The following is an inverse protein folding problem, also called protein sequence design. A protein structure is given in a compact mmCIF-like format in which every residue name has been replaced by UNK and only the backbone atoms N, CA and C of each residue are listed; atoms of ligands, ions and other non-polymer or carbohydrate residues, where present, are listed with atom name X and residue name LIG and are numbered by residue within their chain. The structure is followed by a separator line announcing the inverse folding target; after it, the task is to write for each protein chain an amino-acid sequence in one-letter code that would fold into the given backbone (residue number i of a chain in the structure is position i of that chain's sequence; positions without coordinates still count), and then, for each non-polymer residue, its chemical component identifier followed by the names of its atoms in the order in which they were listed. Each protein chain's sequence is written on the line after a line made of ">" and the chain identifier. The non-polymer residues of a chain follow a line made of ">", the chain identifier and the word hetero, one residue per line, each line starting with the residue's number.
data_IF_826959352852
#
_entry.id   IF_826959352852
#
_cell.length_a   1.000
_cell.length_b   1.000
_cell.length_c   1.000
_cell.angle_alpha   90.00
_cell.angle_beta   90.00
_cell.angle_gamma   90.00
#
_symmetry.space_group_name_H-M   'P 1'
#
loop_
_entity.id
_entity.type
_entity.pdbx_description
1 polymer ?
#
# COMPACT_ATOMS: atom_id res chain seq x y z
N UNK A 1 -15.07 10.32 21.50
CA UNK A 1 -13.48 10.73 20.88
C UNK A 1 -14.02 11.71 19.79
N UNK A 2 -13.54 12.96 18.89
CA UNK A 2 -13.85 14.14 18.17
C UNK A 2 -12.45 14.11 17.47
N UNK A 3 -12.80 15.05 15.78
CA UNK A 3 -11.83 15.52 15.12
C UNK A 3 -12.12 16.82 15.55
N UNK A 4 -10.79 17.88 15.72
CA UNK A 4 -10.91 19.51 15.30
C UNK A 4 -10.11 19.78 14.56
N UNK A 5 -10.47 20.77 13.69
CA UNK A 5 -9.36 21.58 13.01
C UNK A 5 -8.26 22.18 13.71
N UNK A 6 -7.42 21.91 13.02
CA UNK A 6 -5.91 22.72 13.73
C UNK A 6 -6.10 24.16 13.71
N UNK A 7 -6.86 24.82 12.68
CA UNK A 7 -7.25 26.30 12.69
C UNK A 7 -7.95 26.95 13.74
N UNK A 8 -8.79 25.90 14.75
CA UNK A 8 -9.33 26.27 15.78
C UNK A 8 -7.93 26.61 17.07
N UNK A 9 -7.10 25.66 17.36
CA UNK A 9 -6.22 26.75 18.02
C UNK A 9 -5.09 27.86 17.75
N UNK A 10 -6.10 28.22 18.12
CA UNK A 10 -5.51 29.83 18.64
C UNK A 10 -3.97 29.63 19.06
N UNK A 11 -2.84 30.54 18.39
CA UNK A 11 -1.53 30.89 18.56
C UNK A 11 -1.27 31.17 20.17
N UNK A 12 -0.60 30.52 20.75
CA UNK A 12 -0.40 31.13 22.51
C UNK A 12 0.91 31.04 22.91
N UNK A 13 1.24 31.77 23.68
CA UNK A 13 2.74 32.01 24.05
C UNK A 13 3.57 30.96 25.02
N UNK A 14 4.62 30.38 25.10
CA UNK A 14 4.89 29.70 26.08
C UNK A 14 5.24 29.83 27.27
N UNK A 15 4.75 28.91 28.23
CA UNK A 15 4.75 29.22 29.80
C UNK A 15 2.93 29.15 30.16
N UNK A 16 2.02 29.92 29.02
CA UNK A 16 0.87 29.84 29.53
C UNK A 16 -0.06 28.77 29.90
N UNK A 17 -0.83 28.59 30.52
CA UNK A 17 -2.04 27.21 30.65
C UNK A 17 -2.94 26.77 29.31
N UNK A 18 -2.14 27.30 28.36
CA UNK A 18 -2.98 26.96 27.07
C UNK A 18 -4.26 26.93 26.94
N UNK A 19 -4.86 26.36 25.71
CA UNK A 19 -6.33 26.40 25.52
C UNK A 19 -7.12 25.29 25.85
N UNK A 20 -8.41 24.92 25.82
CA UNK A 20 -8.87 23.57 26.07
C UNK A 20 -9.72 23.66 24.83
N UNK A 21 -9.09 21.82 25.30
CA UNK A 21 -9.24 20.90 23.80
C UNK A 21 -10.26 20.34 23.58
N UNK A 22 -10.81 19.64 25.31
CA UNK A 22 -11.99 18.54 24.96
C UNK A 22 -12.97 19.04 26.30
N UNK A 23 -14.33 19.32 26.61
CA UNK A 23 -14.97 19.48 27.96
C UNK A 23 -14.72 17.80 28.82
N UNK A 24 -13.85 18.05 29.68
CA UNK A 24 -14.18 16.03 30.41
C UNK A 24 -15.05 16.71 31.50
N UNK A 25 -16.23 15.63 31.16
CA UNK A 25 -16.76 15.03 32.75
C UNK A 25 -16.97 13.56 32.89
N UNK A 26 -17.60 13.14 33.91
CA UNK A 26 -17.55 11.79 34.42
C UNK A 26 -17.55 10.91 33.71
N UNK A 27 -18.46 10.91 32.69
CA UNK A 27 -19.20 10.33 31.53
C UNK A 27 -17.98 9.79 30.48
N UNK A 28 -17.13 10.73 30.51
CA UNK A 28 -16.00 10.80 29.22
C UNK A 28 -14.93 9.90 29.33
N UNK A 29 -14.42 10.60 30.89
CA UNK A 29 -13.25 10.04 31.38
C UNK A 29 -12.27 10.86 31.46
N UNK A 30 -10.87 10.72 31.79
CA UNK A 30 -9.35 11.34 31.41
C UNK A 30 -9.27 11.14 29.74
N UNK A 31 -8.34 12.28 29.47
CA UNK A 31 -8.29 12.47 27.96
C UNK A 31 -6.95 11.01 28.38
N UNK A 32 -7.26 10.31 27.19
CA UNK A 32 -6.34 9.55 27.12
C UNK A 32 -5.16 9.37 25.56
N UNK A 33 -5.56 10.37 25.02
CA UNK A 33 -4.67 10.70 23.58
C UNK A 33 -5.27 12.17 22.98
N UNK A 34 -3.88 12.79 22.18
CA UNK A 34 -4.18 13.55 21.57
C UNK A 34 -2.82 13.08 20.16
N UNK A 35 -3.68 13.19 19.04
CA UNK A 35 -3.02 12.65 18.25
C UNK A 35 -3.23 13.74 16.67
N UNK A 36 -2.20 14.22 16.05
CA UNK A 36 -2.49 15.03 14.86
C UNK A 36 -3.02 13.64 13.76
N UNK A 37 -3.40 14.09 12.72
CA UNK A 37 -3.93 13.09 12.12
C UNK A 37 -4.69 13.80 10.52
N UNK A 38 -4.42 12.89 9.85
CA UNK A 38 -4.96 13.25 8.28
C UNK A 38 -6.25 12.91 7.81
N UNK A 39 -7.01 12.83 6.82
CA UNK A 39 -8.33 12.51 6.58
C UNK A 39 -7.99 11.01 6.09
N UNK A 40 -6.85 10.60 5.49
CA UNK A 40 -7.10 9.70 5.12
C UNK A 40 -6.17 8.52 6.08
N UNK A 41 -5.86 8.85 7.23
CA UNK A 41 -5.21 8.11 8.51
C UNK A 41 -6.22 7.30 9.05
N UNK A 42 -6.09 6.30 9.97
CA UNK A 42 -6.49 5.15 10.33
C UNK A 42 -5.70 5.32 11.90
N UNK A 43 -6.96 5.23 12.86
CA UNK A 43 -6.62 4.73 14.27
C UNK A 43 -7.32 3.48 14.67
N UNK A 44 -5.56 3.05 15.49
CA UNK A 44 -6.47 1.58 16.42
C UNK A 44 -6.52 1.80 17.69
N UNK A 45 -7.48 1.18 18.02
CA UNK A 45 -7.95 1.47 19.51
C UNK A 45 -7.71 0.28 20.30
N UNK A 46 -7.26 0.07 21.28
CA UNK A 46 -6.90 -0.89 21.81
C UNK A 46 -7.41 -0.86 23.82
N UNK A 47 -8.16 -1.88 23.83
CA UNK A 47 -9.03 -1.83 24.93
C UNK A 47 -7.83 -2.64 26.26
N UNK A 48 -8.70 -2.70 27.09
CA UNK A 48 -7.55 -3.58 28.47
C UNK A 48 -7.84 -5.34 28.20
N UNK A 49 -8.86 -5.75 28.16
CA UNK A 49 -9.23 -6.99 27.64
C UNK A 49 -8.28 -7.49 26.07
N UNK A 50 -8.15 -6.63 25.47
CA UNK A 50 -7.25 -7.10 24.13
C UNK A 50 -7.76 -7.05 22.91
N UNK A 51 -9.42 -6.58 23.13
CA UNK A 51 -9.69 -5.97 21.55
C UNK A 51 -9.38 -4.84 20.80
N UNK A 52 -9.31 -5.16 19.87
CA UNK A 52 -8.64 -4.04 19.26
C UNK A 52 -9.71 -3.14 18.10
N UNK A 53 -9.95 -2.15 17.58
CA UNK A 53 -10.63 -1.61 16.60
C UNK A 53 -9.55 -1.12 15.97
N UNK A 54 -9.52 -0.91 14.47
CA UNK A 54 -9.20 -0.10 13.42
C UNK A 54 -10.43 0.60 12.83
N UNK A 55 -10.07 2.22 13.09
CA UNK A 55 -11.30 3.01 12.36
C UNK A 55 -10.90 4.36 11.55
N UNK A 56 -11.73 4.48 10.62
CA UNK A 56 -11.22 5.43 9.45
C UNK A 56 -11.33 6.66 9.76
N UNK A 57 -10.17 7.91 10.35
CA UNK A 57 -10.26 9.16 10.97
C UNK A 57 -11.36 10.03 10.13
N UNK A 58 -11.65 9.58 8.92
CA UNK A 58 -12.73 10.63 8.08
C UNK A 58 -14.37 10.15 8.71
N UNK A 59 -14.28 9.13 9.50
CA UNK A 59 -15.69 8.61 10.09
C UNK A 59 -15.98 9.61 11.40
N UNK A 60 -15.02 10.24 12.05
CA UNK A 60 -14.92 10.65 13.00
C UNK A 60 -15.34 12.03 13.29
N UNK A 61 -16.57 12.33 13.30
CA UNK A 61 -16.84 13.14 13.57
C UNK A 61 -16.37 14.69 13.82
N UNK A 62 -16.41 15.63 12.75
CA UNK A 62 -16.01 16.78 12.99
C UNK A 62 -16.64 18.00 14.02
N UNK A 63 -15.67 18.62 14.80
CA UNK A 63 -16.59 19.47 16.00
C UNK A 63 -15.47 20.69 16.98
N UNK A 64 -15.49 21.45 17.12
CA UNK A 64 -15.34 22.57 18.11
C UNK A 64 -14.13 21.75 19.16
N UNK A 65 -13.38 22.77 19.55
CA UNK A 65 -12.21 22.56 20.28
C UNK A 65 -12.92 21.95 21.55
N UNK A 66 -13.87 22.84 22.23
CA UNK A 66 -13.97 22.97 23.63
C UNK A 66 -15.70 22.26 23.80
N UNK A 67 -16.01 20.89 23.09
CA UNK A 67 -16.94 20.49 23.41
C UNK A 67 -16.71 18.65 23.79
N UNK A 68 -17.57 17.81 24.43
CA UNK A 68 -17.30 16.37 24.75
C UNK A 68 -16.72 15.21 23.63
N UNK A 69 -17.48 15.86 22.54
CA UNK A 69 -17.44 14.38 21.01
C UNK A 69 -18.48 13.62 21.37
N UNK A 70 -17.91 12.19 21.11
CA UNK A 70 -19.09 11.26 20.45
C UNK A 70 -18.53 9.83 21.04
N UNK A 71 -19.17 8.90 21.27
CA UNK A 71 -18.90 7.83 22.03
C UNK A 71 -18.81 7.28 20.73
N UNK A 72 -17.00 6.71 20.29
CA UNK A 72 -17.03 6.03 19.14
C UNK A 72 -16.95 4.12 19.50
N UNK A 73 -16.67 3.93 20.89
CA UNK A 73 -16.87 2.08 20.79
C UNK A 73 -17.70 1.99 22.19
N UNK A 74 -18.84 1.47 21.82
CA UNK A 74 -19.34 0.62 23.57
C UNK A 74 -18.33 -0.44 24.13
N UNK A 75 -18.09 0.26 25.19
CA UNK A 75 -17.51 -0.54 26.39
C UNK A 75 -18.28 -1.69 26.82
N UNK A 76 -17.59 -2.89 26.92
CA UNK A 76 -18.27 -3.73 28.26
C UNK A 76 -18.42 -3.37 29.44
N UNK A 77 -18.78 -3.74 30.52
CA UNK A 77 -18.64 -3.07 32.00
C UNK A 77 -17.35 -3.79 32.49
N UNK A 78 -16.66 -2.84 33.32
CA UNK A 78 -15.32 -2.51 33.77
C UNK A 78 -13.74 -3.00 32.69
N UNK A 79 -14.43 -2.55 31.17
CA UNK A 79 -13.58 -2.35 30.29
C UNK A 79 -13.21 -0.74 29.97
N UNK A 80 -11.88 -0.51 29.60
CA UNK A 80 -11.23 0.51 29.71
C UNK A 80 -10.04 0.76 28.53
N UNK A 81 -10.25 2.02 27.79
CA UNK A 81 -9.24 2.05 26.75
C UNK A 81 -7.58 2.06 27.01
N UNK A 82 -6.73 1.08 26.59
CA UNK A 82 -5.37 0.55 26.65
C UNK A 82 -4.34 1.90 25.92
N UNK A 83 -4.33 1.76 25.19
CA UNK A 83 -3.99 2.61 24.54
C UNK A 83 -4.77 3.07 22.91
N UNK A 84 -4.50 4.26 22.04
CA UNK A 84 -4.42 4.45 20.56
C UNK A 84 -3.31 4.65 19.91
N UNK A 85 -3.30 3.98 18.95
CA UNK A 85 -2.32 4.39 17.07
C UNK A 85 -2.56 5.07 16.43
N UNK A 86 -2.24 5.67 15.83
CA UNK A 86 -2.30 6.07 14.49
C UNK A 86 -1.69 5.55 13.34
N UNK A 87 -2.47 4.93 12.20
CA UNK A 87 -1.82 4.09 11.10
C UNK A 87 -1.71 5.12 10.11
N UNK A 88 -0.90 5.16 9.61
CA UNK A 88 -0.84 6.43 8.43
C UNK A 88 -1.44 5.38 6.66
N UNK A 89 -1.86 6.18 6.14
CA UNK A 89 -2.09 5.29 4.74
C UNK A 89 -0.93 4.96 4.26
N UNK A 90 -1.21 3.52 3.87
CA UNK A 90 0.29 2.98 3.05
C UNK A 90 -0.18 3.00 1.66
N UNK A 91 -1.12 3.00 1.17
CA UNK A 91 -1.06 3.83 -0.71
C UNK A 91 -0.11 3.92 -1.43
N UNK A 92 1.06 5.13 -0.83
CA UNK A 92 2.21 5.71 -1.03
C UNK A 92 3.13 3.85 -1.43
N UNK A 93 3.25 3.53 -0.05
CA UNK A 93 3.73 2.38 0.01
C UNK A 93 3.65 0.98 -0.89
N UNK A 94 2.57 0.89 -0.71
CA UNK A 94 2.14 -0.34 -1.56
C UNK A 94 2.66 0.17 -3.04
N UNK A 95 2.32 1.40 -3.42
CA UNK A 95 2.56 1.84 -4.83
C UNK A 95 4.08 1.68 -4.98
N UNK A 96 4.95 1.96 -4.38
CA UNK A 96 6.06 1.69 -4.44
C UNK A 96 6.81 0.69 -4.54
N UNK A 97 6.09 0.11 -3.34
CA UNK A 97 6.53 -1.84 -3.67
C UNK A 97 6.60 -2.17 -4.79
N UNK A 98 5.10 -1.90 -5.20
CA UNK A 98 4.38 -2.55 -6.62
C UNK A 98 5.11 -1.64 -7.90
N UNK A 99 5.66 -0.83 -7.90
CA UNK A 99 6.69 -0.29 -8.92
C UNK A 99 8.17 -0.39 -9.22
N UNK A 100 8.35 -1.03 -7.99
CA UNK A 100 10.14 -2.03 -8.16
C UNK A 100 9.68 -3.45 -8.03
N UNK A 101 8.53 -4.05 -7.48
CA UNK A 101 8.41 -5.33 -7.97
C UNK A 101 8.36 -5.63 -9.86
N UNK A 102 7.53 -4.50 -10.58
CA UNK A 102 7.04 -4.40 -11.74
C UNK A 102 8.51 -4.47 -12.49
N UNK A 103 9.35 -3.48 -12.25
CA UNK A 103 10.72 -3.59 -12.39
C UNK A 103 11.22 -4.66 -12.75
N UNK A 104 11.64 -5.19 -11.49
CA UNK A 104 12.30 -6.36 -11.37
C UNK A 104 11.24 -7.53 -12.13
N UNK A 105 10.46 -7.73 -12.64
CA UNK A 105 9.52 -8.51 -13.46
C UNK A 105 10.00 -8.54 -15.17
N UNK A 106 10.28 -6.80 -15.32
CA UNK A 106 10.85 -6.47 -16.66
C UNK A 106 12.10 -6.60 -16.91
N UNK A 107 13.06 -6.89 -16.13
CA UNK A 107 14.37 -7.29 -15.99
C UNK A 107 14.61 -8.81 -16.07
N UNK A 108 14.03 -9.31 -15.33
CA UNK A 108 14.02 -10.85 -15.27
C UNK A 108 13.45 -11.55 -16.35
N UNK A 109 12.66 -10.70 -17.35
CA UNK A 109 11.87 -10.91 -18.91
C UNK A 109 12.98 -10.52 -19.92
N UNK A 110 13.76 -9.81 -19.43
CA UNK A 110 14.80 -9.18 -20.47
C UNK A 110 16.73 -10.12 -20.61
N UNK A 111 16.57 -10.76 -19.10
CA UNK A 111 17.43 -11.54 -19.28
C UNK A 111 16.92 -12.91 -19.30
N UNK A 112 16.06 -13.60 -19.80
CA UNK A 112 15.22 -14.82 -20.10
C UNK A 112 15.31 -14.65 -21.77
N UNK A 113 15.09 -13.26 -22.10
CA UNK A 113 14.89 -13.16 -23.33
C UNK A 113 16.20 -13.30 -24.25
N UNK A 114 17.34 -12.90 -23.50
CA UNK A 114 18.68 -13.28 -23.96
C UNK A 114 19.41 -14.53 -23.92
N UNK A 115 19.09 -15.23 -22.67
CA UNK A 115 19.45 -16.36 -22.70
C UNK A 115 18.69 -17.36 -23.78
N UNK A 116 17.46 -17.38 -24.11
CA UNK A 116 16.61 -18.08 -24.98
C UNK A 116 17.31 -17.66 -26.50
N UNK A 117 17.71 -16.85 -26.61
CA UNK A 117 18.24 -16.40 -27.82
C UNK A 117 19.96 -16.90 -28.19
N UNK A 118 20.44 -17.30 -27.02
CA UNK A 118 21.75 -17.65 -27.13
C UNK A 118 21.76 -18.78 -27.30
N UNK A 119 21.06 -19.65 -26.96
CA UNK A 119 20.95 -21.42 -27.07
C UNK A 119 20.33 -21.55 -28.26
N UNK A 120 19.91 -20.70 -29.03
CA UNK A 120 19.20 -21.05 -30.64
C UNK A 120 20.31 -20.62 -31.92
N UNK A 121 20.99 -19.94 -30.82
CA UNK A 121 22.52 -19.80 -31.93
C UNK A 121 23.57 -20.86 -32.12
N UNK A 122 22.99 -21.70 -31.57
CA UNK A 122 23.94 -23.13 -31.28
C UNK A 122 23.18 -24.15 -32.10
N UNK A 123 22.35 -24.23 -32.90
CA UNK A 123 21.55 -25.17 -33.63
C UNK A 123 21.70 -25.21 -35.00
N UNK A 124 22.29 -24.11 -35.70
CA UNK A 124 22.63 -24.06 -37.29
C UNK A 124 23.85 -24.13 -38.13
N UNK A 125 24.28 -24.31 -36.79
CA UNK A 125 26.10 -25.29 -37.53
C UNK A 125 26.14 -26.76 -37.86
N UNK A 126 25.02 -27.59 -37.75
CA UNK A 126 25.50 -29.33 -38.05
C UNK A 126 24.38 -29.80 -38.90
N UNK A 127 24.44 -29.04 -40.25
CA UNK A 127 24.25 -29.45 -41.72
C UNK A 127 25.19 -29.01 -42.75
N UNK A 128 26.26 -30.02 -42.48
CA UNK A 128 26.52 -30.87 -44.06
C UNK A 128 27.66 -31.76 -43.80
N UNK A 129 27.76 -32.74 -44.00
CA UNK A 129 28.59 -33.60 -44.64
C UNK A 129 27.81 -35.17 -45.28
N UNK A 130 26.95 -34.92 -46.34
CA UNK A 130 27.18 -36.47 -46.99
C UNK A 130 26.67 -35.80 -48.91
N UNK A 131 27.03 -35.51 -49.57
CA UNK A 131 26.91 -35.85 -50.82
C UNK A 131 28.11 -36.34 -51.30
N UNK A 132 28.26 -37.51 -52.02
CA UNK A 132 28.59 -38.15 -53.62
C UNK A 132 27.60 -39.85 -53.40
N UNK A 133 26.59 -40.11 -54.52
CA UNK A 133 26.34 -39.54 -55.95
C UNK A 133 25.94 -40.44 -56.37
N UNK A 134 24.88 -39.84 -57.34
CA UNK A 134 23.49 -40.59 -58.20
C UNK A 134 23.10 -39.90 -58.75
N UNK A 135 23.32 -39.47 -59.94
CA UNK A 135 22.69 -39.76 -61.04
C UNK A 135 23.29 -39.58 -62.28
N UNK A 136 23.73 -40.09 -63.51
CA UNK A 136 23.53 -39.25 -65.31
C UNK A 136 22.27 -38.80 -65.67
N UNK A 137 22.17 -37.69 -65.65
CA UNK A 137 21.60 -37.30 -67.21
C UNK A 137 20.27 -37.94 -68.17
N UNK A 138 19.19 -37.32 -68.34
CA UNK A 138 18.19 -37.84 -69.36
C UNK A 138 17.90 -36.78 -69.61
N UNK A 139 17.70 -36.05 -71.08
CA UNK A 139 17.58 -34.69 -71.85
C UNK A 139 16.76 -34.52 -72.69
N UNK A 140 16.17 -33.71 -72.49
CA UNK A 140 15.39 -32.93 -73.87
C UNK A 140 13.51 -33.06 -73.75
N UNK A 141 12.85 -31.81 -73.25
CA UNK A 141 12.10 -31.26 -73.80
C UNK A 141 11.69 -31.20 -75.54
N UNK A 142 10.51 -31.05 -75.48
CA UNK A 142 9.99 -30.46 -76.72
C UNK A 142 7.97 -30.23 -77.17
N UNK A 143 7.74 -29.07 -76.34
CA UNK A 143 6.37 -28.58 -76.94
C UNK A 143 5.79 -29.24 -78.02
N UNK A 144 4.20 -28.91 -77.48
CA UNK A 144 2.73 -29.21 -77.57
C UNK A 144 2.76 -27.97 -79.47
N UNK A 145 1.98 -28.55 -80.03
CA UNK A 145 0.91 -27.71 -80.62
C UNK A 145 0.51 -28.91 -82.32
#
# INVERSE_FOLDING_TARGET
>A
GKRSKVEDYRVTNRGGKGVKTINITERTGKLVALVGVNDEDHLMIINRSGITLRLAVNTLRQMARATQGVRLINLRDDDAIAAIAKIEDGEEQERAANELLNATEEDIKAENQILESDENAQEEDNTNESIEENNSENPENDNEE
#
